data_IF_524422451833
#
_entry.id   IF_524422451833
#
_cell.length_a   1.000
_cell.length_b   1.000
_cell.length_c   1.000
_cell.angle_alpha   90.00
_cell.angle_beta   90.00
_cell.angle_gamma   90.00
#
_symmetry.space_group_name_H-M   'P 1'
#
loop_
_entity.id
_entity.type
_entity.pdbx_description
1 polymer ?
#
# COMPACT_ATOMS: atom_id res chain seq x y z
N UNK A 1 21.12 -21.85 -24.20
CA UNK A 1 19.98 -21.13 -24.75
C UNK A 1 19.00 -20.78 -23.09
N UNK A 2 19.26 -19.20 -22.51
CA UNK A 2 19.09 -18.82 -21.23
C UNK A 2 17.46 -18.63 -21.72
N UNK A 3 16.72 -19.63 -20.83
CA UNK A 3 15.09 -19.25 -20.77
C UNK A 3 14.40 -17.63 -20.06
N UNK A 4 13.80 -16.85 -20.84
CA UNK A 4 13.18 -15.82 -20.57
C UNK A 4 12.15 -16.17 -19.69
N UNK A 5 12.40 -15.86 -18.24
CA UNK A 5 11.48 -16.27 -16.73
C UNK A 5 10.11 -15.26 -17.43
N UNK A 6 9.05 -15.82 -17.57
CA UNK A 6 8.15 -15.07 -17.71
C UNK A 6 8.29 -13.67 -16.28
N UNK A 7 8.09 -12.39 -16.49
CA UNK A 7 7.66 -11.56 -15.87
C UNK A 7 6.37 -11.67 -15.15
N UNK A 8 6.70 -11.76 -13.82
CA UNK A 8 5.50 -11.78 -12.75
C UNK A 8 4.77 -10.33 -13.24
N UNK A 9 3.35 -10.41 -13.39
CA UNK A 9 1.96 -9.38 -14.21
C UNK A 9 2.75 -8.37 -12.84
N UNK A 10 2.84 -8.36 -11.95
CA UNK A 10 3.16 -7.63 -10.55
C UNK A 10 3.65 -6.91 -10.81
N UNK A 11 5.43 -7.49 -11.71
CA UNK A 11 6.10 -6.18 -11.84
C UNK A 11 6.11 -5.51 -13.04
N UNK A 12 4.97 -6.20 -13.76
CA UNK A 12 4.48 -5.47 -14.95
C UNK A 12 3.69 -3.70 -14.82
N UNK A 13 2.63 -4.31 -13.79
CA UNK A 13 1.98 -3.28 -13.04
C UNK A 13 2.45 -2.08 -12.11
N UNK A 14 3.61 -2.68 -11.88
CA UNK A 14 4.47 -1.85 -10.89
C UNK A 14 5.42 -0.96 -11.68
N UNK A 15 5.93 -1.49 -12.92
CA UNK A 15 6.63 -0.47 -14.50
C UNK A 15 5.41 0.29 -14.17
N UNK A 16 4.28 -0.12 -15.14
CA UNK A 16 2.75 0.75 -15.78
C UNK A 16 2.76 1.87 -14.80
N UNK A 17 2.42 1.61 -13.60
CA UNK A 17 2.12 1.93 -12.45
C UNK A 17 3.22 3.51 -12.27
N UNK A 18 4.19 3.31 -11.87
CA UNK A 18 5.76 4.26 -12.46
C UNK A 18 6.00 5.02 -13.23
N UNK A 19 5.70 4.32 -14.26
CA UNK A 19 6.22 5.45 -15.94
C UNK A 19 4.46 6.25 -15.70
N UNK A 20 3.81 6.05 -15.33
CA UNK A 20 1.66 6.89 -15.34
C UNK A 20 2.15 8.00 -14.71
N UNK A 21 2.79 7.60 -13.11
CA UNK A 21 2.94 8.29 -12.18
C UNK A 21 4.36 9.37 -12.52
N UNK A 22 4.99 8.82 -13.21
CA UNK A 22 6.60 10.14 -13.77
C UNK A 22 5.73 11.15 -14.66
N UNK A 23 4.63 10.83 -15.87
CA UNK A 23 4.39 11.67 -16.62
C UNK A 23 2.93 12.79 -15.76
N UNK A 24 2.48 12.48 -15.15
CA UNK A 24 1.47 12.88 -14.13
C UNK A 24 2.05 13.94 -13.23
N UNK A 25 3.25 13.39 -12.79
CA UNK A 25 4.60 14.93 -11.92
C UNK A 25 4.54 15.74 -12.78
N UNK A 26 5.13 15.20 -14.23
CA UNK A 26 5.89 16.18 -15.37
C UNK A 26 4.41 17.11 -15.73
N UNK A 27 3.14 16.54 -15.75
CA UNK A 27 1.91 17.46 -15.85
C UNK A 27 2.30 18.31 -15.16
N UNK A 28 2.01 17.96 -13.59
CA UNK A 28 1.54 19.28 -12.66
C UNK A 28 2.85 19.84 -12.51
N UNK A 29 3.82 19.86 -12.86
CA UNK A 29 5.04 20.53 -12.39
C UNK A 29 5.29 21.84 -13.68
N UNK A 30 4.67 21.38 -15.12
CA UNK A 30 4.58 22.45 -16.23
C UNK A 30 3.43 23.30 -15.99
N UNK A 31 2.26 22.87 -15.11
CA UNK A 31 1.08 23.61 -15.19
C UNK A 31 1.58 24.67 -14.01
N UNK A 32 2.08 23.97 -12.44
CA UNK A 32 2.50 25.35 -11.70
C UNK A 32 3.34 26.02 -12.41
N UNK A 33 4.39 26.02 -13.08
CA UNK A 33 5.11 26.84 -14.04
C UNK A 33 3.93 27.76 -14.48
N UNK A 34 3.26 27.11 -15.61
CA UNK A 34 1.95 28.18 -16.32
C UNK A 34 1.77 28.68 -15.40
N UNK A 35 1.40 28.30 -14.46
CA UNK A 35 0.56 29.39 -13.28
C UNK A 35 1.25 30.66 -12.92
N UNK A 36 2.39 30.12 -12.64
CA UNK A 36 3.47 30.95 -12.65
C UNK A 36 3.91 32.00 -13.42
N UNK A 37 3.75 31.85 -14.32
CA UNK A 37 4.25 32.57 -15.74
C UNK A 37 3.17 34.09 -15.93
N UNK A 38 3.42 35.28 -16.11
CA UNK A 38 3.37 36.17 -16.60
C UNK A 38 2.04 36.53 -17.66
N UNK A 39 2.50 35.30 -18.89
CA UNK A 39 1.78 35.20 -19.83
C UNK A 39 0.34 35.66 -19.59
N UNK A 40 0.39 37.43 -20.78
CA UNK A 40 -1.40 37.26 -20.68
C UNK A 40 -2.57 36.08 -21.15
N UNK A 41 -1.94 34.73 -21.84
CA UNK A 41 -2.72 34.19 -22.19
C UNK A 41 -1.84 32.43 -21.85
N UNK A 42 -2.65 32.14 -20.54
CA UNK A 42 -1.61 30.90 -19.68
C UNK A 42 -2.50 29.87 -20.72
N UNK A 43 -1.77 28.56 -20.98
CA UNK A 43 -2.07 27.68 -21.35
C UNK A 43 -3.00 26.85 -20.65
N UNK A 44 -4.26 26.62 -20.49
CA UNK A 44 -5.13 25.63 -19.93
C UNK A 44 -4.76 24.09 -19.28
N UNK A 45 -4.78 23.23 -18.21
CA UNK A 45 -4.10 21.87 -17.88
C UNK A 45 -4.38 21.82 -18.69
N UNK A 46 -5.72 21.38 -20.14
CA UNK A 46 -5.75 20.10 -21.02
C UNK A 46 -4.86 20.28 -21.97
N UNK A 47 -4.41 21.79 -22.17
CA UNK A 47 -3.25 21.62 -23.61
C UNK A 47 -2.21 20.98 -23.08
N UNK A 48 -1.65 21.74 -21.59
CA UNK A 48 -0.62 20.98 -21.49
C UNK A 48 -0.54 19.44 -21.22
N UNK A 49 -1.67 18.86 -20.87
CA UNK A 49 -1.25 17.24 -20.94
C UNK A 49 -1.54 16.54 -22.58
N UNK A 50 -2.10 17.41 -23.84
CA UNK A 50 -1.63 16.89 -24.27
C UNK A 50 -0.23 17.05 -25.24
N UNK A 51 0.40 18.27 -24.91
CA UNK A 51 1.90 18.17 -25.12
C UNK A 51 2.44 17.32 -24.42
N UNK A 52 2.22 17.17 -23.24
CA UNK A 52 2.87 15.80 -22.57
C UNK A 52 2.66 14.69 -23.01
N UNK A 53 1.45 14.29 -23.08
CA UNK A 53 0.69 12.82 -23.68
C UNK A 53 2.23 12.63 -25.05
N UNK A 54 2.08 14.16 -26.21
CA UNK A 54 2.60 14.07 -27.50
C UNK A 54 3.91 13.99 -26.72
N UNK A 55 4.63 14.28 -26.13
CA UNK A 55 6.11 13.72 -25.66
C UNK A 55 6.16 12.58 -25.08
N UNK A 56 5.48 11.78 -24.39
CA UNK A 56 5.31 10.70 -23.82
C UNK A 56 5.42 9.84 -25.14
N UNK A 57 4.49 9.57 -26.25
CA UNK A 57 4.47 9.15 -27.82
C UNK A 57 5.37 9.46 -28.11
N UNK A 58 6.25 10.19 -28.11
CA UNK A 58 7.65 10.18 -29.00
C UNK A 58 8.58 9.84 -28.91
N UNK A 59 9.21 10.44 -27.20
CA UNK A 59 10.22 9.03 -26.58
C UNK A 59 9.83 7.88 -26.55
N UNK A 60 8.59 7.10 -26.14
CA UNK A 60 8.81 5.86 -25.46
C UNK A 60 7.71 5.04 -26.59
N UNK A 61 6.80 5.37 -27.47
CA UNK A 61 6.12 5.21 -28.62
C UNK A 61 5.39 4.52 -27.70
N UNK A 62 4.70 4.60 -26.35
CA UNK A 62 3.85 4.31 -25.73
C UNK A 62 2.29 5.26 -25.66
N UNK A 63 1.17 4.85 -26.07
CA UNK A 63 0.21 5.78 -25.86
C UNK A 63 -0.57 5.88 -24.90
N UNK A 64 -0.28 7.22 -23.82
CA UNK A 64 -0.93 7.36 -22.61
C UNK A 64 -2.00 8.40 -22.40
N UNK A 65 -2.80 8.15 -22.19
CA UNK A 65 -4.19 8.50 -21.92
C UNK A 65 -3.97 8.76 -20.51
N UNK A 66 -3.88 10.93 -20.30
CA UNK A 66 -3.69 11.02 -18.94
C UNK A 66 -5.04 11.96 -18.55
N UNK A 67 -6.12 11.56 -17.28
CA UNK A 67 -7.24 11.56 -17.10
C UNK A 67 -7.00 13.04 -16.33
N UNK A 68 -8.06 14.34 -17.15
CA UNK A 68 -7.48 15.61 -16.58
C UNK A 68 -8.04 15.90 -15.00
N UNK A 69 -9.07 14.95 -14.74
CA UNK A 69 -9.05 15.46 -13.09
C UNK A 69 -8.20 14.81 -12.04
N UNK A 70 -7.60 13.77 -12.20
CA UNK A 70 -6.39 12.69 -11.43
C UNK A 70 -5.20 14.09 -11.40
N UNK A 71 -5.16 15.09 -12.26
CA UNK A 71 -3.69 16.29 -12.26
C UNK A 71 -4.26 16.98 -11.09
N UNK A 72 -5.19 17.88 -11.62
CA UNK A 72 -5.78 18.86 -10.54
C UNK A 72 -5.60 18.68 -8.94
N UNK A 73 -5.85 17.37 -8.66
CA UNK A 73 -5.77 16.69 -7.57
C UNK A 73 -3.80 17.17 -6.92
N UNK A 74 -2.70 16.91 -7.53
CA UNK A 74 -1.86 16.65 -7.44
C UNK A 74 -1.11 18.61 -6.64
N UNK A 75 -1.87 19.42 -8.03
CA UNK A 75 -1.55 20.74 -8.05
C UNK A 75 -1.96 21.41 -6.92
N UNK A 76 -3.21 20.94 -6.42
CA UNK A 76 -3.80 21.47 -4.96
C UNK A 76 -2.89 20.49 -3.86
N UNK A 77 -2.11 19.94 -3.54
CA UNK A 77 -1.29 19.58 -2.61
C UNK A 77 -1.41 18.07 -2.24
N UNK A 78 -2.64 17.46 -2.95
CA UNK A 78 -2.83 16.19 -2.68
C UNK A 78 -1.68 15.28 -2.90
N UNK A 79 -1.31 14.37 -2.22
CA UNK A 79 0.13 13.55 -2.28
C UNK A 79 -0.82 12.38 -2.88
N UNK A 80 -0.12 11.58 -4.20
CA UNK A 80 -0.36 10.48 -4.51
C UNK A 80 -0.72 9.21 -3.39
N UNK A 81 -1.33 8.50 -3.60
CA UNK A 81 -0.63 6.51 -2.81
C UNK A 81 0.71 7.07 -2.59
N UNK A 82 1.48 7.03 -3.71
CA UNK A 82 2.53 6.24 -3.54
C UNK A 82 3.57 7.01 -3.06
N UNK A 83 3.25 8.68 -3.05
CA UNK A 83 4.26 9.53 -2.29
C UNK A 83 3.78 9.10 -0.53
N UNK A 84 2.73 9.04 -0.79
CA UNK A 84 2.32 9.27 0.41
C UNK A 84 2.90 7.46 1.33
N UNK A 85 3.05 6.61 0.78
CA UNK A 85 3.32 5.49 1.01
C UNK A 85 4.54 5.74 1.48
N UNK A 86 5.47 6.03 0.61
CA UNK A 86 6.27 6.07 0.47
C UNK A 86 7.42 6.86 1.68
N UNK A 87 6.41 8.17 1.94
CA UNK A 87 6.86 9.00 2.84
C UNK A 87 6.51 8.06 4.65
N UNK A 88 5.40 7.11 4.30
CA UNK A 88 5.30 6.70 5.74
C UNK A 88 6.32 4.81 5.92
N UNK A 89 7.37 5.19 4.95
CA UNK A 89 8.38 4.34 5.22
C UNK A 89 8.92 3.72 6.87
N UNK A 90 8.03 2.94 7.18
CA UNK A 90 7.83 1.73 7.95
C UNK A 90 8.53 0.14 7.83
N UNK A 91 9.22 0.47 6.48
CA UNK A 91 10.23 -0.56 5.86
C UNK A 91 11.62 0.35 5.89
N UNK A 92 12.00 0.93 6.58
CA UNK A 92 13.49 1.45 6.83
C UNK A 92 13.84 0.01 7.53
N UNK A 93 14.58 -0.89 6.83
CA UNK A 93 15.99 -1.84 7.47
C UNK A 93 15.90 -0.96 9.03
N UNK A 94 15.78 -1.37 10.28
CA UNK A 94 16.47 -1.08 11.22
C UNK A 94 17.93 -1.45 11.13
N UNK A 95 19.27 -0.48 10.96
CA UNK A 95 20.40 -0.80 10.86
C UNK A 95 20.88 -1.71 11.94
N UNK A 96 21.29 -2.49 10.87
CA UNK A 96 22.14 -3.73 11.03
C UNK A 96 23.24 -2.79 12.24
N UNK A 97 23.03 -2.14 13.33
CA UNK A 97 24.40 -1.90 14.26
C UNK A 97 24.95 -3.33 14.69
N UNK A 98 26.08 -3.79 13.53
CA UNK A 98 27.12 -4.56 14.46
C UNK A 98 27.63 -4.33 15.84
N UNK A 99 27.20 -4.65 16.76
CA UNK A 99 27.30 -4.97 18.13
C UNK A 99 28.28 -6.19 18.06
N UNK A 100 29.74 -6.24 18.40
CA UNK A 100 30.60 -7.16 18.57
C UNK A 100 30.02 -8.44 19.90
N UNK A 101 29.79 -9.06 20.09
CA UNK A 101 29.06 -10.18 20.69
C UNK A 101 30.23 -10.75 21.11
N UNK A 102 31.42 -10.23 21.70
CA UNK A 102 32.10 -11.70 22.35
C UNK A 102 31.11 -12.87 23.33
N UNK A 103 30.56 -13.80 22.84
CA UNK A 103 30.28 -15.06 23.62
C UNK A 103 28.80 -15.30 24.04
N UNK A 104 27.97 -15.88 23.25
CA UNK A 104 26.95 -16.56 23.64
C UNK A 104 25.92 -16.80 23.12
N UNK A 105 25.77 -17.84 22.68
CA UNK A 105 24.68 -18.64 21.66
C UNK A 105 23.20 -18.06 22.57
N UNK A 106 22.25 -17.27 22.20
CA UNK A 106 21.16 -17.10 22.02
C UNK A 106 20.41 -16.57 21.22
N UNK A 107 19.47 -16.91 20.72
CA UNK A 107 18.35 -17.42 19.33
C UNK A 107 17.35 -15.79 19.88
N UNK A 108 17.73 -14.54 18.64
CA UNK A 108 17.39 -13.27 19.02
C UNK A 108 15.50 -13.44 18.42
N UNK A 109 14.89 -13.45 18.92
CA UNK A 109 13.49 -13.30 18.51
C UNK A 109 13.17 -11.68 18.14
N UNK A 110 13.21 -12.00 16.62
CA UNK A 110 12.33 -10.27 16.17
C UNK A 110 11.31 -9.87 16.53
N UNK A 111 11.44 -9.20 18.32
CA UNK A 111 9.88 -8.78 18.10
C UNK A 111 9.12 -7.56 17.92
N UNK A 112 7.91 -8.05 17.12
CA UNK A 112 7.09 -7.24 16.20
C UNK A 112 7.08 -5.71 17.30
N UNK A 113 7.55 -5.04 17.00
CA UNK A 113 7.21 -3.81 17.73
C UNK A 113 5.66 -2.89 17.11
N UNK A 114 5.10 -3.55 15.89
CA UNK A 114 3.79 -3.30 15.57
C UNK A 114 2.80 -4.09 16.56
N UNK A 115 2.41 -4.99 17.31
CA UNK A 115 1.81 -5.58 18.03
C UNK A 115 1.55 -4.49 19.15
N UNK A 116 2.88 -4.03 19.65
CA UNK A 116 2.70 -3.26 21.12
C UNK A 116 2.26 -2.10 20.77
N UNK A 117 2.18 -1.26 19.65
CA UNK A 117 1.66 -0.07 19.46
C UNK A 117 -0.05 0.04 19.35
N UNK A 118 -0.33 -1.68 18.48
CA UNK A 118 -1.80 -1.69 18.96
C UNK A 118 -2.60 -1.86 19.58
N UNK A 119 -1.88 -2.72 20.75
CA UNK A 119 -2.66 -2.55 22.09
C UNK A 119 -2.42 -1.14 22.88
N UNK A 120 -1.16 -0.57 23.03
CA UNK A 120 -1.10 0.37 23.60
C UNK A 120 -2.24 1.39 23.46
N UNK A 121 -2.67 1.50 22.21
CA UNK A 121 -3.49 2.35 21.47
C UNK A 121 -4.95 2.39 21.78
N UNK A 122 -5.25 0.99 22.14
CA UNK A 122 -6.67 0.09 22.81
C UNK A 122 -6.95 -0.48 23.78
N UNK A 123 -6.81 0.73 24.56
CA UNK A 123 -6.99 0.04 27.00
C UNK A 123 -8.44 0.03 26.59
N UNK A 124 -9.71 0.49 25.89
CA UNK A 124 -10.66 -0.22 26.05
C UNK A 124 -11.16 0.02 24.28
N UNK A 125 -11.91 -1.98 24.35
CA UNK A 125 -12.42 -2.38 23.26
C UNK A 125 -13.82 -2.23 23.41
N UNK A 126 -14.25 -0.64 23.32
CA UNK A 126 -15.45 -0.56 22.53
C UNK A 126 -16.11 -1.23 21.73
N UNK A 127 -18.17 -1.60 21.73
CA UNK A 127 -18.25 -2.42 20.80
C UNK A 127 -18.70 -1.75 19.69
N UNK A 128 -17.93 -1.68 18.78
CA UNK A 128 -18.41 -0.78 17.57
C UNK A 128 -19.02 -2.25 17.11
N UNK A 129 -20.15 -1.88 16.37
CA UNK A 129 -20.90 -2.43 15.51
C UNK A 129 -20.06 -2.32 14.05
N UNK A 130 -19.61 -3.47 13.62
CA UNK A 130 -19.37 -3.32 11.87
C UNK A 130 -20.27 -3.06 11.25
N UNK A 131 -20.35 -1.71 10.79
CA UNK A 131 -21.18 -2.08 9.01
C UNK A 131 -20.27 -2.60 8.38
N UNK A 132 -21.00 -3.90 7.71
CA UNK A 132 -20.45 -4.92 6.74
C UNK A 132 -19.60 -4.04 5.40
N UNK A 133 -18.41 -4.52 5.74
CA UNK A 133 -17.15 -4.20 4.98
C UNK A 133 -17.25 -5.07 3.65
N UNK A 134 -18.11 -5.41 3.25
CA UNK A 134 -18.34 -6.50 2.49
C UNK A 134 -17.90 -5.77 0.54
N UNK A 135 -17.43 -4.45 0.63
CA UNK A 135 -17.48 -4.04 -0.47
C UNK A 135 -15.59 -3.44 -0.88
N UNK A 136 -15.04 -3.48 0.27
CA UNK A 136 -13.52 -2.81 0.55
C UNK A 136 -12.35 -3.63 1.14
N UNK A 137 -12.40 -4.88 1.62
CA UNK A 137 -11.42 -5.86 2.08
C UNK A 137 -11.28 -7.01 1.07
N UNK A 138 -11.66 -6.69 0.15
CA UNK A 138 -11.26 -8.43 -0.74
C UNK A 138 -9.99 -8.07 -1.87
N UNK A 139 -9.20 -7.07 -1.74
CA UNK A 139 -8.04 -6.96 -2.10
C UNK A 139 -6.70 -6.64 -1.53
N UNK A 140 -6.79 -6.53 -0.40
CA UNK A 140 -5.06 -6.29 0.17
C UNK A 140 -4.56 -7.36 1.12
N UNK A 141 -5.08 -8.45 0.93
CA UNK A 141 -4.00 -9.86 1.13
C UNK A 141 -2.84 -9.44 1.06
N UNK A 142 -2.73 -8.99 2.20
CA UNK A 142 -0.59 -8.86 1.63
C UNK A 142 -0.35 -10.38 1.87
N UNK A 143 0.49 -10.66 0.98
CA UNK A 143 0.44 -11.85 0.83
C UNK A 143 1.26 -12.53 2.05
N UNK A 144 2.78 -11.95 2.63
CA UNK A 144 3.59 -11.80 3.44
C UNK A 144 3.04 -11.49 4.55
N UNK A 145 1.94 -11.11 4.70
CA UNK A 145 0.78 -11.45 6.40
C UNK A 145 -0.02 -12.47 6.23
N UNK A 146 -0.09 -13.52 5.40
CA UNK A 146 -1.52 -14.41 4.73
C UNK A 146 -1.06 -15.54 6.08
N UNK A 147 0.30 -16.34 5.66
CA UNK A 147 1.10 -16.61 6.27
C UNK A 147 0.15 -16.88 8.45
N UNK A 148 1.20 -15.90 8.83
CA UNK A 148 0.85 -15.28 9.80
C UNK A 148 -0.82 -14.92 10.49
N UNK A 149 -1.01 -14.67 9.58
CA UNK A 149 -2.34 -14.59 10.09
C UNK A 149 -2.92 -15.56 10.31
N UNK A 150 -2.83 -16.75 9.22
CA UNK A 150 -3.58 -18.45 9.82
C UNK A 150 -2.68 -19.37 10.81
N UNK A 151 -1.48 -18.51 11.09
CA UNK A 151 -0.87 -18.90 12.21
C UNK A 151 -1.43 -18.69 13.85
N UNK A 152 -1.59 -17.36 13.79
CA UNK A 152 -2.29 -17.12 14.85
C UNK A 152 -3.69 -17.60 14.79
N UNK A 153 -4.51 -17.55 13.90
CA UNK A 153 -5.99 -18.01 13.72
C UNK A 153 -5.82 -19.80 14.09
N UNK A 154 -5.15 -20.24 13.70
CA UNK A 154 -5.00 -21.69 14.19
C UNK A 154 -4.65 -21.65 16.17
N UNK A 155 -3.24 -21.06 16.15
CA UNK A 155 -3.37 -20.65 17.79
C UNK A 155 -4.31 -19.94 18.79
N UNK A 156 -5.04 -19.75 17.97
CA UNK A 156 -6.55 -18.61 18.70
C UNK A 156 -7.31 -20.41 18.72
N UNK A 157 -7.72 -21.04 17.89
CA UNK A 157 -8.55 -21.77 17.61
C UNK A 157 -8.10 -23.16 18.48
N UNK A 158 -7.04 -23.56 18.54
CA UNK A 158 -6.05 -24.73 19.64
C UNK A 158 -6.20 -24.05 21.18
N UNK A 159 -6.32 -22.87 21.19
CA UNK A 159 -6.00 -22.23 22.90
C UNK A 159 -4.30 -22.27 23.08
N UNK A 160 -3.71 -21.52 23.38
CA UNK A 160 -2.32 -21.55 24.18
C UNK A 160 -1.92 -21.95 25.18
N UNK A 161 -1.14 -22.11 26.02
CA UNK A 161 -0.25 -22.76 26.79
C UNK A 161 -1.53 -22.16 28.42
N UNK A 162 -2.70 -23.12 29.01
CA UNK A 162 -3.25 -22.62 29.95
C UNK A 162 -4.74 -22.36 29.53
N UNK A 163 -5.00 -22.37 27.91
CA UNK A 163 -6.56 -21.42 27.32
C UNK A 163 -7.10 -22.95 26.74
N UNK A 164 -8.68 -22.80 27.11
CA UNK A 164 -9.79 -24.32 26.39
C UNK A 164 -9.58 -23.59 24.99
N UNK A 165 -9.14 -24.90 24.02
CA UNK A 165 -9.62 -24.60 22.64
C UNK A 165 -10.95 -24.09 22.71
N UNK A 166 -11.30 -23.50 21.40
CA UNK A 166 -12.60 -23.05 21.35
C UNK A 166 -13.07 -24.42 20.22
N UNK A 167 -14.18 -24.81 21.24
CA UNK A 167 -14.92 -25.72 20.73
C UNK A 167 -15.45 -25.70 19.78
N UNK A 168 -15.94 -26.96 18.45
CA UNK A 168 -15.95 -26.40 17.15
C UNK A 168 -17.08 -26.13 16.37
N UNK A 169 -18.22 -26.30 17.77
CA UNK A 169 -19.31 -25.67 17.19
C UNK A 169 -19.53 -24.22 17.63
N UNK A 170 -18.74 -23.41 18.28
CA UNK A 170 -18.25 -21.86 18.45
C UNK A 170 -17.38 -21.26 17.13
N UNK A 171 -16.88 -22.54 16.38
CA UNK A 171 -15.82 -21.86 15.02
C UNK A 171 -17.37 -21.34 14.38
N UNK A 172 -18.62 -21.83 14.44
CA UNK A 172 -19.42 -21.69 13.00
C UNK A 172 -20.31 -21.17 14.02
N UNK A 173 -20.06 -19.83 14.28
CA UNK A 173 -21.04 -19.07 15.15
C UNK A 173 -22.54 -18.07 14.45
N UNK A 174 -23.39 -19.02 13.82
CA UNK A 174 -24.77 -18.52 14.12
C UNK A 174 -24.97 -17.09 12.83
N UNK A 175 -25.30 -17.79 11.55
CA UNK A 175 -25.88 -17.27 10.67
C UNK A 175 -27.94 -17.14 10.48
N UNK A 176 -27.91 -18.09 11.19
CA UNK A 176 -29.25 -18.58 12.12
C UNK A 176 -30.40 -17.75 12.67
N UNK A 177 -29.87 -16.40 12.17
CA UNK A 177 -31.47 -15.12 13.06
C UNK A 177 -32.23 -15.44 11.90
N UNK A 178 -33.48 -16.42 12.12
CA UNK A 178 -34.42 -16.35 11.15
C UNK A 178 -35.55 -16.14 12.23
N UNK A 179 -36.14 -15.43 12.66
CA UNK A 179 -37.40 -15.40 13.20
C UNK A 179 -37.85 -13.53 13.81
#
# INVERSE_FOLDING_TARGET
>A
MSGRRAESQTLHSQLESKFVHHWIDTVAQRYKVELESNKSRKKGVHKICREVEQECFAKTKHELKLVPNMKLAHVNGRKSIWDFNAEKQWLKEGKEEAGVWAGGFQKGVRENNGHQWFVERHEELHPYWTHLLNHSRACAINPANHEAYFDLLEKVIQGEDNEEPIADECIYGMDETEL
#
